data_IF_389218368122
#
_entry.id   IF_389218368122
#
_cell.length_a   1.000
_cell.length_b   1.000
_cell.length_c   1.000
_cell.angle_alpha   90.00
_cell.angle_beta   90.00
_cell.angle_gamma   90.00
#
_symmetry.space_group_name_H-M   'P 1'
#
loop_
_entity.id
_entity.type
_entity.pdbx_description
1 polymer ?
#
# COMPACT_ATOMS: atom_id res chain seq x y z
N UNK A 1 3.04 4.42 -17.13
CA UNK A 1 3.85 5.82 -16.68
C UNK A 1 3.64 5.94 -15.66
N UNK A 2 4.75 6.81 -14.58
CA UNK A 2 4.57 6.79 -13.46
C UNK A 2 3.45 5.94 -12.16
N UNK A 3 4.42 4.79 -12.39
CA UNK A 3 3.86 3.65 -12.05
C UNK A 3 3.83 4.01 -10.08
N UNK A 4 5.13 4.03 -9.53
CA UNK A 4 5.34 4.32 -8.47
C UNK A 4 4.64 5.82 -7.85
N UNK A 5 4.72 7.15 -8.51
CA UNK A 5 3.58 8.13 -8.11
C UNK A 5 2.51 7.92 -8.10
N UNK A 6 1.50 6.69 -8.90
CA UNK A 6 0.35 6.36 -9.40
C UNK A 6 -0.23 5.72 -7.39
N UNK A 7 1.31 4.91 -7.02
CA UNK A 7 0.49 4.11 -6.26
C UNK A 7 0.94 4.99 -4.67
N UNK A 8 2.14 5.89 -4.64
CA UNK A 8 1.91 7.20 -3.81
C UNK A 8 1.01 7.80 -3.66
N UNK A 9 0.48 8.09 -4.31
CA UNK A 9 -0.87 9.41 -4.52
C UNK A 9 -1.93 8.76 -4.16
N UNK A 10 -2.20 7.15 -3.98
CA UNK A 10 -3.20 6.38 -3.72
C UNK A 10 -2.97 7.06 -2.05
N UNK A 11 -1.67 6.39 -1.45
CA UNK A 11 -1.66 6.62 0.39
C UNK A 11 -1.36 8.43 0.37
N UNK A 12 -1.16 9.22 0.26
CA UNK A 12 -1.36 10.59 0.23
C UNK A 12 -2.90 11.29 -0.19
N UNK A 13 -4.10 10.22 -1.18
CA UNK A 13 -4.98 10.33 -0.90
C UNK A 13 -6.15 9.98 -0.05
N UNK A 14 -5.81 9.35 0.86
CA UNK A 14 -5.97 8.17 1.78
C UNK A 14 -5.51 9.17 3.20
N UNK A 15 -4.47 10.42 3.28
CA UNK A 15 -4.05 11.09 4.05
C UNK A 15 -3.07 10.09 5.27
N UNK A 16 -2.22 9.11 4.20
CA UNK A 16 -1.37 8.04 5.37
C UNK A 16 -0.11 8.73 4.94
N UNK A 17 0.81 8.41 5.69
CA UNK A 17 2.22 8.64 5.66
C UNK A 17 2.87 7.39 5.70
N UNK A 18 3.73 7.67 4.36
CA UNK A 18 4.45 6.46 3.99
C UNK A 18 5.75 6.07 4.60
N UNK A 19 5.61 5.06 5.60
CA UNK A 19 7.18 4.78 6.46
C UNK A 19 8.37 3.93 5.19
N UNK A 20 8.17 2.86 4.52
CA UNK A 20 8.62 2.65 3.84
C UNK A 20 8.37 2.39 1.87
N UNK A 21 9.32 3.03 1.13
CA UNK A 21 8.58 2.89 -0.37
C UNK A 21 9.66 1.69 -0.16
N UNK A 22 9.96 0.65 -1.01
CA UNK A 22 11.07 -0.55 -1.55
C UNK A 22 10.59 -0.65 -3.33
N UNK A 23 11.35 0.22 -4.40
CA UNK A 23 11.10 0.23 -5.97
C UNK A 23 12.17 -0.68 -6.35
N UNK A 24 12.14 -1.80 -7.27
CA UNK A 24 12.94 -3.09 -8.00
C UNK A 24 12.58 -2.78 -9.34
N UNK A 25 13.29 -2.81 -10.43
CA UNK A 25 13.36 -3.82 -11.53
C UNK A 25 13.93 -5.31 -11.02
N UNK A 26 12.76 -5.93 -12.20
CA UNK A 26 13.35 -7.80 -11.67
C UNK A 26 13.15 -7.96 -13.12
N UNK A 27 13.93 -8.89 -13.64
CA UNK A 27 13.67 -9.38 -14.54
C UNK A 27 12.47 -10.54 -14.39
N UNK A 28 11.58 -10.99 -15.43
CA UNK A 28 10.76 -11.71 -14.89
C UNK A 28 11.07 -13.44 -15.62
N UNK A 29 10.97 -14.36 -15.34
CA UNK A 29 11.61 -15.81 -15.60
C UNK A 29 10.70 -16.12 -16.64
N UNK A 30 9.64 -16.12 -16.97
CA UNK A 30 8.93 -16.49 -18.24
C UNK A 30 9.01 -15.87 -19.23
N UNK A 31 9.34 -14.45 -19.70
CA UNK A 31 9.98 -13.45 -20.98
C UNK A 31 10.76 -12.74 -20.99
N UNK A 32 11.89 -12.69 -19.86
CA UNK A 32 12.54 -11.93 -19.61
C UNK A 32 12.57 -10.16 -19.84
N UNK A 33 11.29 -9.97 -19.61
CA UNK A 33 10.30 -8.48 -19.99
C UNK A 33 10.63 -8.06 -18.51
N UNK A 34 11.45 -7.05 -18.03
CA UNK A 34 11.64 -5.90 -17.03
C UNK A 34 10.54 -5.27 -16.41
N UNK A 35 10.44 -6.49 -15.22
CA UNK A 35 8.74 -5.90 -14.26
C UNK A 35 9.39 -5.04 -13.31
N UNK A 36 9.04 -4.25 -12.50
CA UNK A 36 8.97 -3.00 -11.45
C UNK A 36 7.96 -3.98 -10.38
N UNK A 37 8.70 -4.23 -9.52
CA UNK A 37 8.18 -4.56 -8.02
C UNK A 37 8.19 -2.86 -7.24
N UNK A 38 7.21 -3.13 -6.70
CA UNK A 38 6.66 -1.82 -5.25
C UNK A 38 6.44 -2.54 -3.94
N UNK A 39 7.04 -2.43 -2.88
CA UNK A 39 6.33 -2.85 -1.41
C UNK A 39 6.02 -1.23 -1.17
N UNK A 40 5.12 -0.59 -0.21
CA UNK A 40 4.79 0.54 0.50
C UNK A 40 4.58 0.13 1.98
N UNK A 41 5.35 0.64 2.56
CA UNK A 41 4.37 0.65 4.06
C UNK A 41 4.15 1.75 4.60
N UNK A 42 2.84 1.98 5.04
CA UNK A 42 2.01 3.02 5.18
C UNK A 42 1.43 3.32 7.15
N UNK A 43 1.12 4.27 7.63
CA UNK A 43 0.36 4.46 8.42
C UNK A 43 -0.21 5.38 8.42
N UNK A 44 -2.21 4.93 8.75
CA UNK A 44 -3.03 6.27 8.99
C UNK A 44 -2.60 6.95 9.99
N UNK A 45 -3.36 8.29 10.17
CA UNK A 45 -3.43 8.81 11.68
C UNK A 45 -4.40 8.03 12.63
N UNK A 46 -4.24 7.82 13.71
CA UNK A 46 -4.88 7.26 14.93
C UNK A 46 -6.40 7.29 14.73
N UNK A 47 -6.48 8.28 13.89
CA UNK A 47 -8.32 8.89 13.97
C UNK A 47 -8.70 8.52 12.33
N UNK A 48 -8.43 8.01 11.68
CA UNK A 48 -8.80 7.55 10.50
C UNK A 48 -9.14 6.04 10.31
N UNK A 49 -10.52 5.87 9.64
CA UNK A 49 -10.73 4.49 9.61
C UNK A 49 -9.86 4.57 8.34
N UNK A 50 -9.10 3.40 8.07
CA UNK A 50 -8.73 2.86 7.25
C UNK A 50 -9.71 2.15 5.44
N UNK A 51 -10.83 2.58 5.99
CA UNK A 51 -12.07 2.18 5.17
C UNK A 51 -11.82 2.55 3.53
N UNK A 52 -12.07 1.85 2.86
CA UNK A 52 -11.94 1.74 1.22
C UNK A 52 -10.87 1.72 0.76
N UNK A 53 -9.34 1.83 1.56
CA UNK A 53 -8.24 1.61 0.62
C UNK A 53 -8.13 0.27 0.04
N UNK A 54 -8.67 -0.93 0.59
CA UNK A 54 -8.40 -2.02 -0.12
C UNK A 54 -8.78 -1.96 -1.44
N UNK A 55 -10.46 -1.33 -1.24
CA UNK A 55 -11.00 -1.33 -2.77
C UNK A 55 -10.19 -0.36 -3.83
N UNK A 56 -9.87 0.53 -3.30
CA UNK A 56 -9.35 1.90 -4.29
C UNK A 56 -7.59 0.95 -4.77
N UNK A 57 -7.34 0.11 -3.81
CA UNK A 57 -5.96 -0.21 -4.17
C UNK A 57 -6.13 -1.47 -4.83
N UNK A 58 -7.52 -2.57 -5.01
CA UNK A 58 -7.89 -3.31 -6.67
C UNK A 58 -8.16 -2.43 -7.35
N UNK A 59 -8.75 -1.49 -7.26
CA UNK A 59 -8.93 -0.41 -8.88
C UNK A 59 -7.93 -0.14 -9.59
N UNK A 60 -6.68 0.47 -8.77
CA UNK A 60 -5.82 1.21 -9.23
C UNK A 60 -4.85 -0.17 -9.69
N UNK A 61 -4.70 -1.37 -9.01
CA UNK A 61 -3.96 -2.43 -9.76
C UNK A 61 -4.80 -2.70 -11.31
N UNK A 62 -6.01 -2.88 -10.99
CA UNK A 62 -6.87 -3.16 -12.33
C UNK A 62 -6.53 -2.03 -13.69
N UNK A 63 -6.78 -0.50 -13.31
CA UNK A 63 -6.40 0.21 -14.32
C UNK A 63 -4.82 0.81 -14.59
N UNK A 64 -4.25 -0.13 -13.92
CA UNK A 64 -2.44 -0.15 -14.80
C UNK A 64 -2.62 -1.45 -14.75
N UNK A 65 -2.54 -2.55 -15.31
CA UNK A 65 -2.47 -4.07 -15.47
C UNK A 65 -2.49 -4.13 -14.81
N UNK A 66 -1.49 -4.00 -13.83
CA UNK A 66 -0.58 -4.67 -12.31
C UNK A 66 -1.37 -5.59 -11.25
N UNK A 67 -0.41 -6.45 -10.85
CA UNK A 67 -0.73 -7.77 -10.00
C UNK A 67 -0.29 -6.69 -8.57
N UNK A 68 -1.06 -7.01 -7.28
CA UNK A 68 -0.74 -6.93 -6.40
C UNK A 68 -1.63 -7.07 -4.61
N UNK A 69 -1.63 -6.90 -3.84
CA UNK A 69 -2.14 -7.20 -2.82
C UNK A 69 -1.87 -5.89 -1.83
N UNK A 70 -2.75 -5.67 -0.37
CA UNK A 70 -2.61 -4.90 0.32
C UNK A 70 -3.00 -5.52 1.49
N UNK A 71 -2.69 -5.28 2.73
CA UNK A 71 -3.11 -6.08 3.91
C UNK A 71 -3.14 -4.25 5.42
N UNK A 72 -4.15 -4.43 5.57
CA UNK A 72 -4.38 -3.32 6.36
C UNK A 72 -4.64 -3.90 7.91
N UNK A 73 -3.67 -3.46 8.97
CA UNK A 73 -3.45 -4.00 10.14
C UNK A 73 -4.08 -2.67 11.00
N UNK A 74 -5.14 -2.57 11.49
CA UNK A 74 -5.91 -2.04 12.77
C UNK A 74 -5.50 -2.22 13.78
N UNK A 75 -4.86 -1.64 14.63
CA UNK A 75 -4.56 -1.70 16.20
C UNK A 75 -5.44 -1.01 16.88
N UNK A 76 -7.12 -2.13 17.19
CA UNK A 76 -7.79 -1.95 18.24
C UNK A 76 -7.14 -1.39 19.37
N UNK A 77 -6.72 -0.15 20.08
CA UNK A 77 -6.73 0.35 21.25
C UNK A 77 -7.63 -0.82 22.13
N UNK A 78 -7.07 -1.98 22.69
CA UNK A 78 -7.43 -2.46 23.48
C UNK A 78 -6.51 -3.34 24.19
N UNK A 79 -5.59 -2.81 24.95
CA UNK A 79 -4.50 -2.94 25.62
C UNK A 79 -3.85 -1.93 26.48
N UNK A 80 -4.71 -0.91 27.10
CA UNK A 80 -4.57 -0.13 28.51
C UNK A 80 -5.69 -0.07 29.37
N UNK A 81 -5.50 -1.32 29.90
CA UNK A 81 -6.57 -0.89 31.61
C UNK A 81 -6.08 -2.20 32.13
N UNK A 82 -4.49 -2.26 32.96
CA UNK A 82 -4.01 -3.53 33.73
C UNK A 82 -2.79 -2.47 34.39
N UNK A 83 -2.71 -1.82 35.39
CA UNK A 83 -2.31 -0.94 36.47
C UNK A 83 -2.96 -1.60 37.44
N UNK A 84 -3.33 -2.38 37.90
CA UNK A 84 -3.20 -2.53 39.63
C UNK A 84 -1.99 -2.48 40.32
#
# INVERSE_FOLDING_TARGET
PHLIERFTALFDSHQMNIAELVSRTQTSDEQGLPVLFIQITAHSPASQDASNIEQAFKALCTELNAQGSISVVNYSQHEQDGVE
#
